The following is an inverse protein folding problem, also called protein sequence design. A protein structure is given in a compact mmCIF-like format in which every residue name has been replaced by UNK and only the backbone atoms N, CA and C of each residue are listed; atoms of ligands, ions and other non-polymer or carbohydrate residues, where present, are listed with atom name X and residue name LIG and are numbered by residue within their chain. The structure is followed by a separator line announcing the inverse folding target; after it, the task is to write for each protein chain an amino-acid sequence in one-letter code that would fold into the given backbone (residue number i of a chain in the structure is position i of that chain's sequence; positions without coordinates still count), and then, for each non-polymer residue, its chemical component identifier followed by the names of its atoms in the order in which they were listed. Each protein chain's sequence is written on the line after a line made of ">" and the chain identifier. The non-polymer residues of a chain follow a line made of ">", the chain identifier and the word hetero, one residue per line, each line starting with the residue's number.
data_IF_240166510003
#
_entry.id   IF_240166510003
#
_cell.length_a   1.000
_cell.length_b   1.000
_cell.length_c   1.000
_cell.angle_alpha   90.00
_cell.angle_beta   90.00
_cell.angle_gamma   90.00
#
_symmetry.space_group_name_H-M   'P 1'
#
loop_
_entity.id
_entity.type
_entity.pdbx_description
1 polymer ?
#
# COMPACT_ATOMS: atom_id res chain seq x y z
N UNK A 1 19.26 5.80 6.75
CA UNK A 1 18.22 4.71 5.66
C UNK A 1 16.90 5.28 5.81
N UNK A 2 15.89 5.58 4.77
CA UNK A 2 14.92 5.89 4.59
C UNK A 2 13.46 4.98 3.52
N UNK A 3 12.81 4.16 3.65
CA UNK A 3 11.90 3.71 3.17
C UNK A 3 10.57 3.69 3.16
N UNK A 4 9.94 2.95 2.85
CA UNK A 4 8.01 2.79 2.37
C UNK A 4 8.02 1.55 2.55
N UNK A 5 6.84 0.60 3.46
CA UNK A 5 6.40 -0.09 3.06
C UNK A 5 5.61 -0.41 1.89
N UNK A 6 5.85 -1.73 1.32
CA UNK A 6 5.07 -2.84 0.08
C UNK A 6 4.05 -3.76 1.09
N UNK A 7 3.74 -4.25 -0.42
CA UNK A 7 2.52 -5.04 -0.10
C UNK A 7 3.24 -6.29 0.23
N UNK A 8 4.74 -6.11 -0.09
CA UNK A 8 5.24 -7.52 0.46
C UNK A 8 5.91 -8.01 2.26
N UNK A 9 6.46 -6.81 2.45
CA UNK A 9 6.27 -6.63 3.78
C UNK A 9 5.45 -6.44 4.40
N UNK A 10 4.07 -5.73 4.08
CA UNK A 10 2.78 -6.02 4.94
C UNK A 10 2.16 -7.62 4.74
N UNK A 11 2.72 -8.35 3.64
CA UNK A 11 2.79 -9.55 3.52
C UNK A 11 3.18 -10.38 4.68
N UNK A 12 4.54 -10.26 4.86
CA UNK A 12 5.41 -10.72 5.60
C UNK A 12 5.25 -10.44 7.33
N UNK A 13 4.72 -8.74 7.57
CA UNK A 13 4.49 -8.96 8.58
C UNK A 13 2.91 -9.76 8.79
N UNK A 14 2.36 -9.90 8.26
CA UNK A 14 0.42 -10.52 8.62
C UNK A 14 0.65 -11.79 8.58
N UNK A 15 1.91 -12.39 7.92
CA UNK A 15 2.36 -14.13 8.41
C UNK A 15 3.26 -14.10 9.69
N UNK A 16 3.63 -13.28 10.23
CA UNK A 16 4.57 -12.93 11.28
C UNK A 16 3.29 -13.14 12.59
N UNK A 17 2.30 -12.07 12.11
CA UNK A 17 1.46 -12.35 13.53
C UNK A 17 0.32 -13.69 13.05
N UNK A 18 0.48 -14.51 12.32
CA UNK A 18 0.23 -16.00 12.63
C UNK A 18 -1.32 -15.47 11.51
N UNK A 19 -1.53 -14.73 10.77
CA UNK A 19 -2.67 -14.34 9.73
C UNK A 19 -2.81 -15.08 8.48
N UNK A 20 -1.67 -15.41 8.04
CA UNK A 20 -1.75 -17.12 6.83
C UNK A 20 -0.55 -17.76 6.87
N UNK A 21 -0.29 -18.43 6.48
CA UNK A 21 0.64 -19.67 6.49
C UNK A 21 1.82 -19.21 4.94
N UNK A 22 2.58 -19.04 5.24
CA UNK A 22 3.76 -18.44 4.29
C UNK A 22 3.29 -19.61 2.84
N UNK A 23 3.24 -18.92 1.54
CA UNK A 23 3.36 -19.50 0.10
C UNK A 23 4.36 -20.17 -0.31
N UNK A 24 4.39 -21.46 -0.92
CA UNK A 24 5.71 -21.89 -1.50
C UNK A 24 6.42 -21.07 -2.12
N UNK A 25 6.04 -20.14 -2.81
CA UNK A 25 6.88 -18.86 -3.40
C UNK A 25 7.60 -17.43 -2.86
N UNK A 26 7.28 -17.68 -1.04
CA UNK A 26 8.00 -16.93 -0.54
C UNK A 26 8.75 -16.72 -0.28
N UNK A 27 10.13 -16.13 -0.13
CA UNK A 27 11.59 -15.99 0.07
C UNK A 27 11.43 -15.52 1.82
N UNK A 28 10.45 -15.60 2.73
CA UNK A 28 10.48 -14.48 3.84
C UNK A 28 10.83 -15.67 4.95
N UNK A 29 10.87 -17.06 4.55
CA UNK A 29 11.15 -17.81 5.70
C UNK A 29 12.36 -17.76 6.72
N UNK A 30 13.64 -17.22 6.50
CA UNK A 30 15.28 -17.02 6.73
C UNK A 30 14.84 -15.78 7.96
N UNK A 31 13.86 -14.94 7.35
CA UNK A 31 13.63 -13.82 8.43
C UNK A 31 12.48 -14.41 9.56
N UNK A 32 11.66 -15.46 8.92
CA UNK A 32 10.76 -16.15 9.93
C UNK A 32 11.57 -16.95 11.15
N UNK A 33 12.92 -17.65 11.06
CA UNK A 33 13.22 -18.64 11.21
C UNK A 33 14.36 -18.43 11.95
N UNK A 34 15.29 -16.72 11.75
CA UNK A 34 16.06 -15.86 12.48
C UNK A 34 15.45 -15.80 13.69
N UNK A 35 16.96 -16.02 14.87
CA UNK A 35 16.88 -15.85 15.82
C UNK A 35 16.39 -14.18 16.37
N UNK A 36 16.84 -13.32 15.00
CA UNK A 36 16.72 -11.65 15.58
C UNK A 36 14.95 -11.04 14.76
N UNK A 37 14.27 -12.33 14.46
CA UNK A 37 12.93 -12.30 14.58
C UNK A 37 12.25 -11.43 14.82
N UNK A 38 12.29 -11.04 16.40
CA UNK A 38 11.21 -10.03 16.47
C UNK A 38 11.46 -8.48 16.33
N UNK A 39 13.02 -8.76 16.31
CA UNK A 39 13.95 -7.18 16.36
C UNK A 39 13.64 -7.11 14.42
N UNK A 40 14.00 -7.55 13.85
CA UNK A 40 13.33 -7.26 12.39
C UNK A 40 12.51 -7.15 12.29
N UNK A 41 11.22 -7.70 12.84
CA UNK A 41 9.83 -7.03 12.20
C UNK A 41 9.46 -6.08 13.13
N UNK A 42 9.74 -5.40 14.26
CA UNK A 42 10.16 -4.52 14.90
C UNK A 42 10.72 -3.29 14.41
N UNK A 43 11.71 -3.38 13.68
CA UNK A 43 12.31 -2.14 13.06
C UNK A 43 11.53 -2.03 11.78
N UNK A 44 11.18 -3.46 10.95
CA UNK A 44 10.24 -2.96 9.68
C UNK A 44 8.62 -2.27 9.66
N UNK A 45 8.12 -2.80 10.85
CA UNK A 45 6.78 -1.90 11.30
C UNK A 45 6.90 -0.18 11.94
N UNK A 46 8.30 0.18 12.06
CA UNK A 46 8.52 1.51 11.86
C UNK A 46 8.68 2.43 10.46
N UNK A 47 8.25 1.66 9.39
CA UNK A 47 8.49 2.28 8.52
C UNK A 47 7.11 3.15 7.83
N UNK A 48 7.04 3.86 7.07
CA UNK A 48 5.75 4.35 7.11
C UNK A 48 5.30 4.06 5.07
N UNK A 49 3.95 4.39 5.26
CA UNK A 49 3.65 3.71 3.60
C UNK A 49 3.52 4.61 2.61
N UNK A 50 3.86 5.84 3.22
CA UNK A 50 4.41 7.14 2.37
C UNK A 50 5.20 7.93 3.19
N UNK A 51 6.10 8.69 2.40
CA UNK A 51 7.70 9.38 3.48
C UNK A 51 7.38 11.11 2.03
N UNK A 52 7.53 11.98 2.61
CA UNK A 52 7.85 13.35 2.12
C UNK A 52 9.56 13.66 2.32
N UNK A 53 10.10 13.26 0.82
CA UNK A 53 11.75 13.91 0.95
C UNK A 53 11.79 14.77 -0.21
N UNK A 54 12.16 16.33 0.28
CA UNK A 54 12.91 17.11 -0.74
C UNK A 54 12.04 17.51 -1.81
N UNK A 55 10.48 17.56 -1.70
CA UNK A 55 9.68 18.18 -2.39
C UNK A 55 8.93 16.89 -3.58
N UNK A 56 9.53 15.57 -3.21
CA UNK A 56 9.16 14.53 -3.44
C UNK A 56 7.78 13.88 -2.32
N UNK A 57 6.84 12.88 -3.15
CA UNK A 57 6.25 11.80 -2.46
C UNK A 57 6.72 10.37 -2.30
N UNK A 58 7.34 9.90 -1.60
CA UNK A 58 7.89 8.58 -1.84
C UNK A 58 6.46 7.55 -1.62
N UNK A 59 6.67 6.92 -2.14
CA UNK A 59 4.88 5.46 -2.36
C UNK A 59 5.74 4.48 -2.58
N UNK A 60 5.46 3.14 -2.52
CA UNK A 60 5.53 1.67 -2.92
C UNK A 60 4.38 1.92 -4.47
N UNK A 61 3.45 2.10 -4.70
CA UNK A 61 2.52 1.85 -5.97
C UNK A 61 1.92 2.87 -6.37
N UNK A 62 1.21 3.83 -5.72
CA UNK A 62 1.17 5.37 -6.38
C UNK A 62 0.32 5.43 -5.27
N UNK A 63 -0.57 7.17 -5.48
CA UNK A 63 -1.33 7.99 -5.03
C UNK A 63 -2.41 8.03 -6.10
N UNK A 64 -3.36 7.68 -5.34
CA UNK A 64 -4.72 8.27 -6.33
C UNK A 64 -4.66 9.77 -6.99
N UNK A 65 -5.37 10.32 -7.97
CA UNK A 65 -5.43 11.70 -8.31
C UNK A 65 -6.46 12.07 -7.40
N UNK A 66 -7.39 11.54 -7.19
CA UNK A 66 -8.49 11.94 -6.33
C UNK A 66 -7.94 12.46 -4.77
N UNK A 67 -6.94 12.03 -4.40
CA UNK A 67 -6.51 12.61 -2.95
C UNK A 67 -5.44 13.90 -3.26
N UNK A 68 -5.52 14.71 -2.26
CA UNK A 68 -4.54 15.78 -2.40
C UNK A 68 -3.16 14.88 -1.35
N UNK A 69 -1.86 15.43 -1.71
CA UNK A 69 -0.49 15.32 -0.79
C UNK A 69 -1.18 15.05 0.12
N UNK A 70 -1.66 16.01 1.13
CA UNK A 70 -2.26 16.01 2.50
C UNK A 70 -2.71 15.10 3.22
N UNK A 71 -3.95 14.93 2.43
CA UNK A 71 -4.89 13.77 2.36
C UNK A 71 -4.20 12.41 2.25
N UNK A 72 -3.26 12.49 1.42
CA UNK A 72 -2.70 11.12 1.03
C UNK A 72 -2.24 10.45 2.10
N UNK A 73 -0.95 11.67 2.77
CA UNK A 73 -0.09 11.49 4.24
C UNK A 73 -1.21 11.48 5.12
N UNK A 74 -2.12 11.49 5.72
CA UNK A 74 -2.79 11.40 6.56
C UNK A 74 -3.49 10.46 6.93
N UNK A 75 -3.96 9.48 5.27
CA UNK A 75 -4.58 8.15 5.15
C UNK A 75 -3.36 7.36 5.39
N UNK A 76 -2.24 7.65 4.94
CA UNK A 76 -0.74 6.67 5.24
C UNK A 76 -0.55 6.48 6.77
N UNK A 77 -0.46 7.63 7.21
CA UNK A 77 -0.65 7.62 8.91
C UNK A 77 -1.25 6.83 9.47
N UNK A 78 -2.06 6.40 9.10
CA UNK A 78 -3.84 5.61 9.53
C UNK A 78 -3.19 4.46 9.62
N UNK A 79 -2.99 4.26 8.40
CA UNK A 79 -2.50 2.62 8.67
C UNK A 79 -1.67 2.19 9.49
N UNK A 80 -0.17 3.32 9.27
CA UNK A 80 0.84 3.09 9.90
C UNK A 80 0.58 3.16 11.35
N UNK A 81 0.11 3.84 11.72
CA UNK A 81 -0.58 3.70 12.93
C UNK A 81 -1.20 2.62 13.55
N UNK A 82 -1.92 1.83 12.54
CA UNK A 82 -2.67 0.85 12.90
C UNK A 82 -1.61 -0.61 13.07
N UNK A 83 -0.74 -0.83 11.88
CA UNK A 83 0.51 -1.59 12.08
C UNK A 83 1.41 -1.21 13.18
N UNK A 84 1.58 -0.07 13.70
CA UNK A 84 2.36 0.51 14.95
C UNK A 84 1.48 -0.22 16.52
N UNK A 85 0.20 -0.34 16.29
CA UNK A 85 -0.82 -0.45 17.53
C UNK A 85 -0.58 -2.03 17.63
N UNK A 86 -0.97 -1.77 19.17
CA UNK A 86 -1.03 -3.25 20.27
C UNK A 86 -1.74 -4.23 19.21
N UNK A 87 -3.28 -3.41 18.82
CA UNK A 87 -4.18 -4.25 17.90
C UNK A 87 -4.00 -4.78 16.49
N UNK A 88 -2.88 -4.46 15.85
CA UNK A 88 -2.55 -4.57 14.34
C UNK A 88 -2.70 -5.94 13.96
N UNK A 89 -2.78 -6.89 14.62
CA UNK A 89 -3.83 -8.56 14.05
C UNK A 89 -4.74 -8.18 13.69
N UNK A 90 -5.83 -7.36 14.07
CA UNK A 90 -7.20 -6.63 13.52
C UNK A 90 -6.56 -5.71 12.22
N UNK A 91 -5.87 -5.07 12.07
CA UNK A 91 -5.47 -4.57 10.47
C UNK A 91 -4.82 -5.42 9.94
N UNK A 92 -4.13 -6.84 9.83
CA UNK A 92 -3.70 -7.69 9.39
C UNK A 92 -5.01 -8.65 8.56
N UNK A 93 -5.65 -8.68 9.36
CA UNK A 93 -6.47 -9.70 9.09
C UNK A 93 -8.10 -9.83 8.43
N UNK A 94 -7.76 -8.31 8.25
CA UNK A 94 -8.87 -7.89 6.99
C UNK A 94 -8.11 -6.62 6.00
N UNK A 95 -7.07 -6.73 5.87
CA UNK A 95 -6.11 -6.13 4.92
C UNK A 95 -5.88 -6.29 3.67
N UNK A 96 -6.75 -8.13 3.66
CA UNK A 96 -6.44 -8.52 2.18
C UNK A 96 -8.30 -8.49 1.49
N UNK A 97 -8.22 -8.23 0.10
CA UNK A 97 -8.90 -8.57 -0.26
C UNK A 97 -9.37 -6.99 -1.21
N UNK A 98 -10.18 -6.79 -2.16
CA UNK A 98 -10.01 -5.90 -3.29
C UNK A 98 -11.24 -4.52 -3.07
N UNK A 99 -11.87 -5.14 -2.33
CA UNK A 99 -13.53 -4.00 -1.75
C UNK A 99 -13.04 -3.58 -0.55
N UNK A 100 -13.63 -2.41 -0.40
CA UNK A 100 -14.12 -1.73 -1.62
C UNK A 100 -12.87 -1.34 -2.76
N UNK A 101 -13.38 -0.97 -3.81
CA UNK A 101 -12.72 -0.63 -4.95
C UNK A 101 -12.56 0.53 -5.08
N UNK A 102 -13.95 1.54 -4.71
CA UNK A 102 -13.18 3.45 -4.66
C UNK A 102 -13.07 3.63 -3.35
N UNK A 103 -12.19 4.68 -2.94
CA UNK A 103 -12.25 5.63 -1.94
C UNK A 103 -13.60 6.35 -1.71
N UNK A 104 -14.52 6.30 -0.48
CA UNK A 104 -15.21 7.10 -0.26
C UNK A 104 -14.98 7.65 1.35
N UNK A 105 -15.21 8.92 1.84
CA UNK A 105 -14.65 9.51 3.03
C UNK A 105 -15.22 9.43 4.06
N UNK A 106 -16.77 8.34 3.48
CA UNK A 106 -17.49 7.52 4.61
C UNK A 106 -17.02 6.39 5.36
N UNK A 107 -16.48 5.50 4.50
CA UNK A 107 -15.60 4.49 4.59
C UNK A 107 -15.10 4.76 6.61
N UNK A 108 -15.09 3.75 6.91
CA UNK A 108 -14.76 3.33 8.45
C UNK A 108 -13.83 2.05 8.73
N UNK A 109 -13.26 1.90 9.75
CA UNK A 109 -12.74 0.65 10.20
C UNK A 109 -11.75 -0.21 8.93
N UNK A 110 -11.86 -1.32 9.37
CA UNK A 110 -11.08 -2.06 8.45
C UNK A 110 -11.01 -2.01 7.30
N UNK A 111 -12.31 -1.63 6.37
CA UNK A 111 -12.12 -1.85 5.17
C UNK A 111 -12.08 -0.59 4.68
N UNK A 112 -11.97 0.74 5.74
CA UNK A 112 -11.42 2.28 5.43
C UNK A 112 -9.25 2.02 5.13
N UNK A 113 -9.08 0.95 6.06
CA UNK A 113 -7.62 0.67 6.52
C UNK A 113 -7.47 0.14 4.88
N UNK A 114 -8.32 -0.73 4.68
CA UNK A 114 -7.63 -1.92 3.45
C UNK A 114 -7.54 -1.37 1.69
N UNK A 115 -8.63 -0.24 1.65
CA UNK A 115 -8.74 0.76 0.53
C UNK A 115 -7.75 1.41 0.56
N UNK A 116 -6.94 2.13 1.72
CA UNK A 116 -5.95 2.85 1.90
C UNK A 116 -4.92 2.36 1.35
N UNK A 117 -4.52 0.90 1.98
CA UNK A 117 -3.13 0.07 1.98
C UNK A 117 -3.45 -0.36 0.72
N UNK A 118 -4.92 -1.03 -0.28
CA UNK A 118 -4.43 -1.04 -1.34
C UNK A 118 -3.88 0.08 -2.68
N UNK A 119 -4.65 1.16 -2.21
CA UNK A 119 -4.15 2.56 -3.61
C UNK A 119 -2.30 2.54 -3.03
N UNK A 120 -2.44 2.61 -1.56
CA UNK A 120 -0.35 2.79 -1.36
C UNK A 120 0.81 1.56 -2.05
N UNK A 121 0.25 0.86 -1.80
CA UNK A 121 1.02 -0.26 -2.04
C UNK A 121 0.73 -1.80 -2.83
N UNK A 122 -0.44 -1.47 -3.58
CA UNK A 122 -1.05 -2.31 -5.25
C UNK A 122 -1.50 -2.20 -6.19
N UNK A 123 -2.10 -0.68 -6.08
CA UNK A 123 -2.51 0.27 -7.34
C UNK A 123 -1.37 -0.12 -8.76
N UNK A 124 -2.35 -0.09 -9.95
CA UNK A 124 -1.46 -0.21 -10.84
C UNK A 124 -2.28 1.09 -11.73
N UNK A 125 -3.88 0.25 -11.93
CA UNK A 125 -4.79 1.18 -12.89
C UNK A 125 -5.73 1.52 -11.69
N UNK A 126 -6.09 2.62 -12.20
CA UNK A 126 -7.59 3.41 -11.79
C UNK A 126 -8.70 3.90 -12.98
N UNK A 127 -9.47 3.94 -12.38
CA UNK A 127 -10.69 4.66 -13.15
C UNK A 127 -10.63 6.51 -12.79
N UNK A 128 -10.92 7.34 -13.70
CA UNK A 128 -11.48 8.86 -13.45
C UNK A 128 -11.93 9.04 -12.19
N UNK A 129 -12.51 7.85 -11.92
CA UNK A 129 -13.31 8.30 -10.40
C UNK A 129 -12.29 7.71 -9.43
N UNK A 130 -11.41 6.93 -9.71
CA UNK A 130 -10.40 6.41 -8.84
C UNK A 130 -10.76 4.82 -8.36
N UNK A 131 -11.68 4.48 -8.86
CA UNK A 131 -11.65 2.92 -8.78
C UNK A 131 -10.81 2.12 -9.29
N UNK A 132 -10.20 1.18 -8.22
CA UNK A 132 -9.25 0.18 -8.60
C UNK A 132 -9.23 -0.45 -9.43
N UNK A 133 -8.56 -1.52 -10.44
CA UNK A 133 -8.15 -2.35 -10.72
C UNK A 133 -7.38 -3.32 -10.69
N UNK A 134 -7.15 -4.21 -9.62
CA UNK A 134 -6.46 -5.00 -8.80
C UNK A 134 -6.03 -6.52 -9.40
N UNK A 135 -6.50 -6.96 -10.48
CA UNK A 135 -6.15 -8.19 -10.89
C UNK A 135 -5.52 -7.93 -12.46
N UNK A 136 -5.75 -7.20 -13.16
CA UNK A 136 -4.68 -6.94 -14.55
C UNK A 136 -3.28 -6.43 -14.30
N UNK A 137 -2.39 -6.74 -14.28
CA UNK A 137 -0.65 -6.46 -14.44
C UNK A 137 -0.03 -6.00 -15.46
N UNK A 138 -0.72 -6.11 -16.99
CA UNK A 138 0.41 -5.15 -17.92
C UNK A 138 -1.11 -4.29 -18.40
N UNK A 139 -0.19 -3.71 -19.23
CA UNK A 139 -1.15 -2.05 -19.50
C UNK A 139 -1.80 -2.90 -20.88
N UNK A 140 -1.56 -3.95 -21.80
CA UNK A 140 -2.38 -3.85 -22.64
C UNK A 140 -3.32 -4.89 -22.99
N UNK A 141 -3.28 -5.22 -21.37
CA UNK A 141 -4.76 -6.07 -20.90
C UNK A 141 -5.40 -5.55 -20.45
N UNK A 142 -5.79 -3.51 -20.49
CA UNK A 142 -6.70 -3.20 -19.91
C UNK A 142 -6.99 -2.43 -20.66
N UNK A 143 -8.72 -2.30 -20.57
CA UNK A 143 -9.49 -1.46 -20.99
C UNK A 143 -10.22 -0.70 -20.32
N UNK A 144 -10.44 0.43 -21.38
CA UNK A 144 -11.90 1.78 -20.46
C UNK A 144 -12.69 1.08 -19.38
N UNK A 145 -12.53 1.53 -18.56
CA UNK A 145 -12.25 3.32 -18.02
C UNK A 145 -11.13 3.26 -17.69
N UNK A 146 -10.13 2.23 -17.18
CA UNK A 146 -8.90 2.07 -16.10
C UNK A 146 -7.58 2.73 -17.47
N UNK A 147 -7.31 3.07 -16.73
CA UNK A 147 -5.76 3.31 -17.30
C UNK A 147 -4.55 3.73 -15.92
N UNK A 148 -2.87 3.54 -16.65
CA UNK A 148 -2.34 3.55 -15.68
C UNK A 148 -2.82 5.34 -14.59
N UNK A 149 -2.40 4.72 -13.31
CA UNK A 149 -2.76 5.63 -12.52
C UNK A 149 -1.97 7.06 -12.86
N UNK A 150 -0.86 6.98 -12.81
CA UNK A 150 0.06 8.30 -13.44
C UNK A 150 0.05 9.50 -14.49
N UNK A 151 -1.51 9.05 -15.54
CA UNK A 151 -1.71 8.89 -16.72
C UNK A 151 -3.14 10.11 -15.85
N UNK A 152 -3.18 9.87 -15.03
CA UNK A 152 -4.62 11.04 -14.61
C UNK A 152 -3.86 11.84 -14.14
N UNK A 153 -4.64 13.28 -14.69
CA UNK A 153 -4.28 14.89 -14.54
C UNK A 153 -4.94 15.09 -13.04
N UNK A 154 -3.78 16.00 -12.14
CA UNK A 154 -4.24 16.21 -10.76
C UNK A 154 -3.90 17.55 -10.73
N UNK A 155 -5.02 18.18 -9.93
CA UNK A 155 -5.02 19.53 -9.55
C UNK A 155 -3.68 19.72 -8.90
N UNK A 156 -2.38 19.22 -8.15
CA UNK A 156 -1.82 19.74 -7.47
C UNK A 156 -0.53 19.61 -8.66
N UNK A 157 0.02 20.76 -9.16
CA UNK A 157 1.17 21.12 -10.12
C UNK A 157 2.53 20.63 -9.13
N UNK A 158 3.38 20.23 -9.93
CA UNK A 158 4.74 20.31 -9.12
C UNK A 158 4.94 19.25 -7.64
N UNK A 159 3.97 18.59 -7.34
CA UNK A 159 4.91 17.29 -6.27
C UNK A 159 5.01 16.25 -7.03
N UNK A 160 6.34 15.89 -7.38
CA UNK A 160 7.52 14.67 -8.15
C UNK A 160 6.40 13.69 -6.69
N UNK A 161 6.15 12.24 -7.62
CA UNK A 161 5.99 11.16 -6.99
C UNK A 161 6.98 10.10 -7.60
N UNK A 162 7.76 9.30 -6.10
CA UNK A 162 8.76 8.41 -6.65
C UNK A 162 7.82 6.85 -6.13
N UNK A 163 7.71 6.36 -7.00
CA UNK A 163 7.23 4.93 -6.99
C UNK A 163 7.81 3.54 -7.82
N UNK A 164 7.50 2.27 -6.60
CA UNK A 164 7.99 1.06 -7.70
C UNK A 164 7.05 0.24 -7.97
N UNK A 165 6.55 -0.76 -7.43
CA UNK A 165 6.26 -2.10 -7.39
C UNK A 165 5.32 -2.49 -8.91
N UNK A 166 5.73 -1.65 -9.89
CA UNK A 166 5.80 -2.43 -11.66
C UNK A 166 6.84 -2.66 -12.06
N UNK A 167 6.74 -3.78 -12.15
CA UNK A 167 8.14 -4.21 -13.06
C UNK A 167 8.43 -4.05 -14.41
N UNK A 168 7.22 -3.47 -14.94
CA UNK A 168 7.49 -3.25 -15.93
C UNK A 168 6.84 -1.85 -16.50
N UNK A 169 7.61 -1.19 -16.80
CA UNK A 169 7.12 0.13 -17.81
C UNK A 169 7.61 0.39 -18.85
#
# INVERSE_FOLDING_TARGET
>A
FNMVLGNHDLHLLAIAEGIREPHKKDTIQEILDSPDRELLLSWLRQYPLMLRYKGFSIVHAGIPHIWTMEQAQALANEVSNAIRSPQRKIYFEHMYGNSPEVWHNSLKGPERLRVITNYLTRMRFCSHRGELELKTKDKSDMDEPFKPWFEHSRNEKNTGIIFGHWAAL
#
